data_IF_451638793892
#
_entry.id   IF_451638793892
#
_cell.length_a   1.000
_cell.length_b   1.000
_cell.length_c   1.000
_cell.angle_alpha   90.00
_cell.angle_beta   90.00
_cell.angle_gamma   90.00
#
_symmetry.space_group_name_H-M   'P 1'
#
loop_
_entity.id
_entity.type
_entity.pdbx_description
1 polymer ?
#
# COMPACT_ATOMS: atom_id res chain seq x y z
N UNK A 1 7.64 -46.79 11.76
CA UNK A 1 7.66 -46.10 10.14
C UNK A 1 6.87 -44.76 10.20
N UNK A 2 7.67 -43.79 10.37
CA UNK A 2 6.91 -42.20 11.09
C UNK A 2 6.90 -41.80 9.25
N UNK A 3 5.65 -41.12 9.22
CA UNK A 3 4.87 -40.72 8.40
C UNK A 3 5.16 -39.26 8.35
N UNK A 4 6.13 -38.52 7.32
CA UNK A 4 6.27 -37.46 6.86
C UNK A 4 5.17 -36.22 6.95
N UNK A 5 5.18 -35.37 7.26
CA UNK A 5 4.17 -34.20 7.07
C UNK A 5 4.25 -33.69 5.52
N UNK A 6 2.96 -33.86 5.31
CA UNK A 6 2.69 -33.18 3.67
C UNK A 6 2.87 -31.57 4.17
N UNK A 7 3.96 -30.84 3.38
CA UNK A 7 3.90 -29.72 3.22
C UNK A 7 3.19 -29.00 2.21
N UNK A 8 1.74 -28.33 2.78
CA UNK A 8 0.96 -27.68 2.46
C UNK A 8 1.93 -26.33 1.68
N UNK A 9 2.41 -26.94 0.32
CA UNK A 9 2.71 -25.64 -0.84
C UNK A 9 1.35 -25.31 -1.03
N UNK A 10 1.36 -23.67 -0.57
CA UNK A 10 0.60 -23.00 -1.35
C UNK A 10 0.46 -22.75 -2.59
N UNK A 11 -0.13 -24.25 -3.72
CA UNK A 11 0.39 -23.83 -4.88
C UNK A 11 -0.60 -23.03 -5.61
N UNK A 12 0.52 -21.78 -6.34
CA UNK A 12 -0.09 -20.88 -7.01
C UNK A 12 -0.99 -21.56 -7.67
N UNK A 13 -1.77 -21.96 -8.06
CA UNK A 13 -2.88 -22.72 -8.83
C UNK A 13 -3.69 -21.90 -9.89
N UNK A 14 -2.85 -21.75 -11.12
CA UNK A 14 -3.15 -21.20 -12.40
C UNK A 14 -3.53 -19.80 -12.94
N UNK A 15 -3.13 -18.86 -13.67
CA UNK A 15 -3.10 -18.36 -14.30
C UNK A 15 -4.48 -17.91 -14.89
N UNK A 16 -5.66 -17.36 -13.90
CA UNK A 16 -6.56 -16.81 -15.07
C UNK A 16 -6.24 -15.23 -15.24
N UNK A 17 -5.69 -15.45 -16.99
CA UNK A 17 -5.52 -14.80 -17.58
C UNK A 17 -6.65 -13.66 -17.60
N UNK A 18 -6.48 -12.88 -16.88
CA UNK A 18 -7.67 -11.82 -17.28
C UNK A 18 -6.96 -10.71 -17.76
N UNK A 19 -8.12 -10.32 -18.82
CA UNK A 19 -7.33 -9.35 -20.30
C UNK A 19 -6.73 -7.97 -19.67
N UNK A 20 -5.42 -7.78 -20.60
CA UNK A 20 -5.33 -6.22 -20.09
C UNK A 20 -6.51 -5.45 -20.23
N UNK A 21 -6.37 -4.62 -19.64
CA UNK A 21 -7.60 -3.18 -20.10
C UNK A 21 -6.65 -1.97 -20.40
N UNK A 22 -7.06 -1.49 -21.07
CA UNK A 22 -6.93 -0.08 -21.53
C UNK A 22 -8.05 0.73 -20.92
N UNK A 23 -7.39 1.56 -19.95
CA UNK A 23 -7.69 2.48 -18.75
C UNK A 23 -7.13 4.05 -18.52
N UNK A 24 -7.89 5.09 -17.99
CA UNK A 24 -7.04 6.28 -17.69
C UNK A 24 -7.62 6.86 -16.77
N UNK A 25 -7.72 8.03 -16.11
CA UNK A 25 -8.45 8.35 -14.75
C UNK A 25 -9.93 8.33 -14.82
N UNK A 26 -10.24 8.81 -15.96
CA UNK A 26 -11.61 8.98 -16.10
C UNK A 26 -12.56 7.43 -16.79
N UNK A 27 -11.96 6.67 -16.76
CA UNK A 27 -12.45 5.05 -17.01
C UNK A 27 -12.72 4.59 -16.02
N UNK A 28 -14.56 4.14 -15.92
CA UNK A 28 -14.99 3.38 -14.50
C UNK A 28 -15.03 1.38 -15.25
N UNK A 29 -14.57 1.33 -14.20
CA UNK A 29 -14.15 -0.36 -14.33
C UNK A 29 -15.30 -1.32 -14.41
N UNK A 30 -15.10 -2.03 -15.88
CA UNK A 30 -16.75 -2.65 -15.65
C UNK A 30 -16.37 -4.30 -15.15
N UNK A 31 -15.13 -4.46 -14.52
CA UNK A 31 -14.71 -6.08 -13.95
C UNK A 31 -14.55 -5.79 -12.16
N UNK A 32 -14.87 -6.61 -11.32
CA UNK A 32 -14.18 -6.61 -10.14
C UNK A 32 -13.02 -6.16 -9.71
N UNK A 33 -12.25 -5.32 -9.06
CA UNK A 33 -11.16 -5.40 -8.61
C UNK A 33 -10.18 -6.56 -8.15
N UNK A 34 -11.26 -7.60 -7.90
CA UNK A 34 -9.87 -8.77 -7.94
C UNK A 34 -9.28 -9.26 -9.34
N UNK A 35 -10.20 -8.83 -10.13
CA UNK A 35 -10.43 -9.38 -11.51
C UNK A 35 -9.21 -8.71 -12.36
N UNK A 36 -9.16 -7.19 -12.07
CA UNK A 36 -8.28 -6.63 -12.72
C UNK A 36 -7.15 -6.06 -11.84
N UNK A 37 -6.80 -6.70 -10.72
CA UNK A 37 -5.49 -6.79 -10.39
C UNK A 37 -4.89 -8.30 -10.18
N UNK A 38 -5.51 -9.28 -11.04
CA UNK A 38 -5.10 -10.18 -11.22
C UNK A 38 -4.01 -10.19 -12.31
N UNK A 39 -3.88 -9.51 -13.38
CA UNK A 39 -3.05 -8.80 -14.14
C UNK A 39 -1.85 -8.42 -14.08
N UNK A 40 -1.02 -8.68 -14.81
CA UNK A 40 0.14 -8.03 -13.74
C UNK A 40 0.76 -6.50 -14.68
N UNK A 41 -0.19 -6.70 -15.85
CA UNK A 41 0.32 -5.19 -16.66
C UNK A 41 -0.67 -4.43 -16.37
N UNK A 42 -2.08 -4.49 -15.74
CA UNK A 42 -2.95 -3.63 -15.13
C UNK A 42 -2.48 -3.53 -14.02
N UNK A 43 -2.25 -3.39 -13.00
CA UNK A 43 -0.91 -3.30 -11.77
C UNK A 43 -0.38 -2.37 -11.92
N UNK A 44 0.74 -2.68 -13.07
CA UNK A 44 2.03 -1.72 -13.24
C UNK A 44 1.14 -0.78 -13.78
N UNK A 45 0.13 -0.77 -14.78
CA UNK A 45 -0.22 0.73 -15.22
C UNK A 45 -1.03 1.30 -14.57
N UNK A 46 -1.65 0.63 -13.30
CA UNK A 46 -2.65 1.35 -12.58
C UNK A 46 -1.32 2.14 -11.00
N UNK A 47 -0.61 1.38 -10.67
CA UNK A 47 0.50 2.30 -10.11
C UNK A 47 1.19 3.23 -10.84
N UNK A 48 1.49 3.57 -12.12
CA UNK A 48 1.95 4.36 -12.84
C UNK A 48 0.70 5.60 -13.20
N UNK A 49 -0.44 5.01 -12.68
CA UNK A 49 -1.93 6.54 -13.14
C UNK A 49 -1.76 6.50 -11.40
N UNK A 50 -1.81 5.89 -10.54
CA UNK A 50 -1.73 6.55 -9.60
C UNK A 50 -0.81 7.46 -9.14
N UNK A 51 0.62 7.33 -9.56
CA UNK A 51 1.85 7.85 -9.32
C UNK A 51 1.61 9.56 -9.39
N UNK A 52 0.95 9.26 -11.04
CA UNK A 52 0.89 11.03 -11.84
C UNK A 52 0.02 12.01 -10.74
N UNK A 53 -1.31 11.66 -10.01
CA UNK A 53 -1.95 12.21 -9.10
C UNK A 53 -1.01 13.47 -7.86
N UNK A 54 -0.63 12.85 -7.49
CA UNK A 54 0.44 13.11 -6.06
C UNK A 54 1.45 13.95 -7.06
N UNK A 55 2.00 13.32 -7.61
CA UNK A 55 3.19 14.35 -8.53
C UNK A 55 2.42 15.32 -9.02
N UNK A 56 1.65 15.40 -9.60
CA UNK A 56 0.79 16.74 -9.82
C UNK A 56 0.70 17.61 -8.93
N UNK A 57 0.05 17.35 -8.04
CA UNK A 57 0.35 18.38 -6.75
C UNK A 57 1.57 17.96 -5.65
N UNK A 58 2.79 18.53 -6.50
CA UNK A 58 3.57 18.37 -6.05
C UNK A 58 4.15 17.52 -4.85
N UNK A 59 3.61 16.14 -4.48
CA UNK A 59 3.93 15.58 -3.81
C UNK A 59 5.13 14.46 -4.18
N UNK A 60 6.05 14.23 -3.39
CA UNK A 60 7.17 13.19 -3.56
C UNK A 60 6.38 11.69 -3.31
N UNK A 61 6.20 11.13 -4.32
CA UNK A 61 6.02 9.67 -4.56
C UNK A 61 7.48 8.98 -4.96
N UNK A 62 7.09 7.47 -3.66
CA UNK A 62 8.06 6.59 -3.28
C UNK A 62 7.88 5.10 -3.45
N UNK A 63 8.04 4.31 -4.43
CA UNK A 63 7.23 3.18 -4.75
C UNK A 63 7.94 2.20 -3.90
N UNK A 64 7.36 1.39 -3.12
CA UNK A 64 8.21 -0.11 -1.86
C UNK A 64 8.66 -0.93 -3.79
N UNK A 65 9.35 -1.31 -3.70
CA UNK A 65 10.13 -2.48 -3.82
C UNK A 65 9.75 -4.30 -3.09
N UNK A 66 9.49 -4.10 -1.38
CA UNK A 66 8.62 -5.01 -1.00
C UNK A 66 7.62 -4.61 -0.34
N UNK A 67 7.60 -4.32 0.88
CA UNK A 67 6.95 -3.85 1.82
C UNK A 67 6.43 -2.26 1.71
N UNK A 68 5.57 -1.64 1.54
CA UNK A 68 5.06 -0.07 1.92
C UNK A 68 5.00 0.20 3.02
N UNK A 69 4.50 -0.43 4.26
CA UNK A 69 4.51 0.03 5.55
C UNK A 69 5.72 -0.01 6.18
N UNK A 70 7.20 -0.69 5.31
CA UNK A 70 8.61 -0.67 6.14
C UNK A 70 8.77 0.69 5.97
N UNK A 71 9.00 0.80 4.22
CA UNK A 71 9.27 1.81 3.62
C UNK A 71 8.49 3.39 3.83
N UNK A 72 7.67 3.60 4.46
CA UNK A 72 6.41 4.63 5.06
C UNK A 72 7.57 4.72 6.48
N UNK A 73 8.09 3.76 7.68
CA UNK A 73 8.62 4.17 8.60
C UNK A 73 9.67 4.59 8.65
N UNK A 74 10.31 3.82 7.78
CA UNK A 74 11.99 4.08 7.09
C UNK A 74 12.05 5.87 7.08
N UNK A 75 11.38 6.20 6.00
CA UNK A 75 11.11 7.00 5.11
C UNK A 75 10.68 7.84 6.56
N UNK A 76 10.19 8.04 7.33
CA UNK A 76 9.90 8.78 8.27
C UNK A 76 10.85 9.25 9.44
N UNK A 77 11.46 8.37 9.82
CA UNK A 77 12.93 8.06 10.71
C UNK A 77 14.11 8.81 10.13
N UNK A 78 14.12 8.87 8.60
CA UNK A 78 15.00 9.22 8.24
C UNK A 78 15.17 10.52 7.75
N UNK A 79 13.73 11.22 7.86
CA UNK A 79 13.62 12.80 8.10
C UNK A 79 13.24 12.98 9.42
N UNK A 80 13.50 12.67 10.61
CA UNK A 80 13.03 12.95 11.82
C UNK A 80 14.02 14.33 12.40
N UNK A 81 15.10 14.69 11.74
CA UNK A 81 16.26 15.57 12.49
C UNK A 81 16.06 16.60 11.35
N UNK A 82 14.81 16.56 10.01
CA UNK A 82 14.94 17.66 9.11
C UNK A 82 13.69 18.36 9.42
N UNK A 83 12.57 17.67 10.33
CA UNK A 83 11.39 18.61 9.97
C UNK A 83 11.12 18.74 11.90
N UNK A 84 10.41 19.58 12.00
CA UNK A 84 9.67 20.06 13.44
C UNK A 84 8.65 19.13 13.76
N UNK A 85 7.83 18.28 12.89
CA UNK A 85 6.66 17.60 13.15
C UNK A 85 6.42 16.92 11.66
N UNK A 86 6.15 15.39 11.77
CA UNK A 86 5.85 14.35 10.90
C UNK A 86 5.17 13.28 11.09
N UNK A 87 4.01 13.43 10.49
CA UNK A 87 2.98 12.39 10.71
C UNK A 87 2.88 11.34 9.33
N UNK A 88 2.88 10.21 10.38
CA UNK A 88 2.99 9.03 9.62
C UNK A 88 1.25 8.85 9.48
N UNK A 89 0.76 8.66 7.98
CA UNK A 89 -1.03 8.42 8.23
C UNK A 89 -1.24 7.01 7.67
N UNK A 90 -2.01 6.39 8.17
CA UNK A 90 -2.39 4.79 8.30
C UNK A 90 -3.22 4.22 8.79
N UNK A 91 -3.90 3.22 7.94
CA UNK A 91 -5.07 2.60 9.01
C UNK A 91 -4.54 1.19 9.69
N UNK A 92 -3.34 0.69 8.99
CA UNK A 92 -3.14 0.09 9.99
C UNK A 92 -2.12 -0.73 11.07
N UNK A 93 -2.50 -1.62 11.95
CA UNK A 93 -1.61 -1.80 13.07
C UNK A 93 0.04 -2.28 13.07
N UNK A 94 0.17 -2.32 12.08
CA UNK A 94 1.76 -2.80 11.95
C UNK A 94 2.44 -1.03 11.69
N UNK A 95 1.77 -0.05 11.34
CA UNK A 95 2.33 1.29 11.69
C UNK A 95 3.11 1.12 13.42
N UNK A 96 2.16 1.18 13.91
CA UNK A 96 2.75 1.18 15.45
C UNK A 96 3.43 0.12 15.81
N UNK A 97 3.39 -0.91 15.45
CA UNK A 97 4.89 -1.49 16.00
C UNK A 97 5.57 -1.63 15.23
N UNK A 98 6.15 -1.34 13.92
CA UNK A 98 6.99 -0.93 13.19
C UNK A 98 7.80 0.51 13.72
N UNK A 99 6.54 1.48 14.10
CA UNK A 99 6.96 2.63 14.59
C UNK A 99 8.03 2.49 15.97
N UNK A 100 7.40 1.78 16.76
CA UNK A 100 7.81 1.42 17.96
C UNK A 100 9.40 0.22 18.39
N UNK A 101 9.40 0.10 16.99
CA UNK A 101 10.93 -0.80 16.58
C UNK A 101 11.61 -0.16 16.03
N UNK A 102 11.13 0.91 15.35
CA UNK A 102 12.82 1.55 14.18
C UNK A 102 12.76 2.77 14.63
N UNK A 103 11.66 3.87 15.26
CA UNK A 103 11.83 4.76 15.36
C UNK A 103 12.44 5.27 16.70
N UNK A 104 13.66 6.51 16.32
CA UNK A 104 14.38 6.69 17.75
C UNK A 104 13.26 7.45 18.81
N UNK A 105 13.26 7.53 20.06
CA UNK A 105 12.45 8.34 21.38
C UNK A 105 12.92 9.46 20.89
N UNK A 106 11.78 10.01 19.90
CA UNK A 106 11.68 11.64 19.60
C UNK A 106 10.34 11.76 19.71
N UNK A 107 9.93 13.49 20.49
CA UNK A 107 8.38 13.90 20.32
C UNK A 107 8.25 14.06 19.03
N UNK A 108 8.69 14.35 18.33
CA UNK A 108 8.16 15.16 16.70
C UNK A 108 7.34 13.86 15.84
N UNK A 109 7.68 12.86 16.19
CA UNK A 109 6.93 11.71 15.30
C UNK A 109 5.73 11.24 15.69
N UNK A 110 4.60 11.64 14.77
CA UNK A 110 2.96 11.23 15.25
C UNK A 110 1.94 10.51 14.29
N UNK A 111 2.03 9.24 14.48
CA UNK A 111 0.88 8.75 13.55
C UNK A 111 -0.60 9.40 13.88
N UNK A 112 -0.81 9.08 12.78
CA UNK A 112 -2.32 9.62 12.64
C UNK A 112 -2.82 8.52 11.63
N UNK A 113 -4.07 7.60 12.67
CA UNK A 113 -5.11 6.44 11.85
C UNK A 113 -6.06 7.69 11.03
N UNK A 114 -6.05 7.04 9.94
CA UNK A 114 -7.14 7.26 9.29
C UNK A 114 -8.75 6.82 9.51
N UNK A 115 -9.90 8.11 9.46
CA UNK A 115 -11.16 7.97 10.44
C UNK A 115 -11.57 6.60 9.17
N UNK A 116 -12.45 6.31 9.80
CA UNK A 116 -13.38 5.25 8.68
C UNK A 116 -14.53 6.58 8.32
N UNK A 117 -14.46 6.93 6.87
CA UNK A 117 -15.26 8.01 6.45
C UNK A 117 -16.66 7.67 6.21
N UNK A 118 -17.20 8.83 7.33
CA UNK A 118 -18.90 8.47 6.97
C UNK A 118 -19.47 8.50 5.73
N UNK A 119 -19.71 7.27 5.06
CA UNK A 119 -20.70 7.18 4.02
C UNK A 119 -21.99 8.28 4.37
N UNK A 120 -22.47 9.44 3.52
CA UNK A 120 -23.36 9.90 3.59
C UNK A 120 -24.39 8.42 3.84
N UNK A 121 -25.22 8.93 4.38
CA UNK A 121 -26.30 7.91 4.22
C UNK A 121 -27.43 8.29 3.29
N UNK A 122 -27.03 7.57 1.88
CA UNK A 122 -28.15 7.53 0.66
C UNK A 122 -29.60 7.63 1.14
N UNK A 123 -30.11 9.25 1.17
CA UNK A 123 -31.34 9.62 1.07
C UNK A 123 -32.20 9.10 0.20
#
# INVERSE_FOLDING_TARGET
MERAPKCRTHSTSKLNSTHEIIFNGTTCPEISQEQFLANERNKVRFSDLLKKFPEKANVTVKQAAENADVLIVETAVSVISQYDNIFVVGENIDFLVLLTGLAPMKENLYFRKCGKGRTPDVI
#
